data_IF_051468504605
#
_entry.id   IF_051468504605
#
_cell.length_a   1.000
_cell.length_b   1.000
_cell.length_c   1.000
_cell.angle_alpha   90.00
_cell.angle_beta   90.00
_cell.angle_gamma   90.00
#
_symmetry.space_group_name_H-M   'P 1'
#
loop_
_entity.id
_entity.type
_entity.pdbx_description
1 polymer ?
#
# COMPACT_ATOMS: atom_id res chain seq x y z
N UNK A 1 4.68 -5.27 24.28
CA UNK A 1 4.17 -4.36 23.37
C UNK A 1 3.08 -4.50 22.71
N UNK A 2 1.89 -3.45 23.48
CA UNK A 2 0.52 -4.21 22.55
C UNK A 2 0.24 -2.77 21.93
N UNK A 3 0.20 -3.55 20.76
CA UNK A 3 -0.68 -3.30 19.50
C UNK A 3 -1.80 -2.52 19.43
N UNK A 4 -1.79 -1.25 19.44
CA UNK A 4 -3.34 -0.18 19.66
C UNK A 4 -4.46 -1.03 18.70
N UNK A 5 -5.54 -0.60 19.45
CA UNK A 5 -6.87 -1.51 18.64
C UNK A 5 -6.99 -1.02 17.48
N UNK A 6 -7.20 -1.28 16.21
CA UNK A 6 -7.77 -0.80 14.78
C UNK A 6 -9.27 -0.34 15.12
N UNK A 7 -9.08 1.11 15.22
CA UNK A 7 -9.79 1.84 14.27
C UNK A 7 -9.33 3.60 14.75
N UNK A 8 -9.39 4.31 13.97
CA UNK A 8 -9.65 6.16 14.28
C UNK A 8 -9.05 6.14 12.66
N UNK A 9 -9.25 6.35 11.60
CA UNK A 9 -8.85 7.16 10.19
C UNK A 9 -7.44 6.57 9.34
N UNK A 10 -6.71 5.53 10.38
CA UNK A 10 -5.18 5.21 9.54
C UNK A 10 -5.09 4.04 8.64
N UNK A 11 -3.82 3.31 8.25
CA UNK A 11 -3.96 2.21 7.68
C UNK A 11 -2.83 1.23 8.64
N UNK A 12 -3.38 0.49 8.14
CA UNK A 12 -2.12 -0.75 8.45
C UNK A 12 -0.62 -1.11 8.23
N UNK A 13 -0.88 -0.61 6.65
CA UNK A 13 0.15 -0.87 5.82
C UNK A 13 0.03 -0.19 4.49
N UNK A 14 1.03 0.59 4.12
CA UNK A 14 1.15 1.34 2.48
C UNK A 14 2.60 0.64 2.15
N UNK A 15 2.28 0.41 0.52
CA UNK A 15 3.37 0.16 -0.06
C UNK A 15 3.92 1.37 -0.92
N UNK A 16 4.82 1.64 -0.37
CA UNK A 16 5.37 2.92 -1.66
C UNK A 16 6.40 1.78 -3.09
N UNK A 17 6.12 2.03 -4.21
CA UNK A 17 6.83 1.58 -5.17
C UNK A 17 7.49 2.57 -5.97
N UNK A 18 8.03 2.78 -7.43
CA UNK A 18 8.12 3.14 -8.59
C UNK A 18 6.88 2.88 -9.59
N UNK A 19 6.29 3.59 -10.26
CA UNK A 19 5.01 3.03 -10.87
C UNK A 19 6.08 2.17 -12.24
N UNK A 20 6.90 2.55 -12.22
CA UNK A 20 7.72 1.93 -13.58
C UNK A 20 7.96 0.12 -13.07
N UNK A 21 8.11 0.12 -11.84
CA UNK A 21 7.66 -1.22 -10.99
C UNK A 21 6.13 -2.20 -11.49
N UNK A 22 5.31 -1.49 -11.41
CA UNK A 22 4.10 -1.69 -11.32
C UNK A 22 3.68 -1.88 -12.99
N UNK A 23 4.35 -1.51 -14.15
CA UNK A 23 3.75 -2.11 -15.25
C UNK A 23 3.27 -3.49 -15.49
N UNK A 24 2.43 -3.78 -15.77
CA UNK A 24 1.41 -4.59 -16.23
C UNK A 24 2.43 -5.12 -17.91
N UNK A 25 2.24 -6.80 -18.16
CA UNK A 25 2.39 -7.14 -19.48
C UNK A 25 1.02 -6.81 -20.00
N UNK A 26 1.09 -7.04 -21.82
CA UNK A 26 -0.03 -6.79 -22.26
C UNK A 26 -1.09 -8.09 -21.38
N UNK A 27 -0.32 -8.92 -21.51
CA UNK A 27 -1.21 -10.70 -21.32
C UNK A 27 -1.76 -10.54 -19.82
N UNK A 28 -1.05 -9.57 -18.86
CA UNK A 28 -1.45 -9.79 -17.28
C UNK A 28 -2.58 -8.88 -16.73
N UNK A 29 -3.21 -9.39 -15.95
CA UNK A 29 -4.39 -8.35 -15.65
C UNK A 29 -4.02 -7.16 -14.97
N UNK A 30 -2.87 -7.64 -13.73
CA UNK A 30 -2.52 -6.44 -13.17
C UNK A 30 -0.43 -6.47 -13.03
N UNK A 31 -0.40 -5.39 -12.20
CA UNK A 31 1.02 -5.18 -12.65
C UNK A 31 1.52 -6.12 -10.90
N UNK A 32 3.24 -6.50 -10.55
CA UNK A 32 3.83 -7.38 -9.77
C UNK A 32 3.26 -6.69 -8.44
N UNK A 33 3.73 -4.99 -8.35
CA UNK A 33 3.33 -4.65 -6.92
C UNK A 33 2.38 -4.99 -6.58
N UNK A 34 0.94 -4.73 -7.71
CA UNK A 34 -0.36 -4.98 -7.34
C UNK A 34 -0.84 -6.51 -6.84
N UNK A 35 0.08 -7.44 -7.78
CA UNK A 35 -0.26 -8.93 -6.96
C UNK A 35 0.27 -8.91 -5.62
N UNK A 36 1.72 -8.25 -5.12
CA UNK A 36 2.19 -8.23 -3.83
C UNK A 36 0.96 -7.82 -2.95
N UNK A 37 0.58 -6.30 -3.32
CA UNK A 37 -0.23 -5.94 -2.67
C UNK A 37 -1.42 -6.50 -2.04
N UNK A 38 -2.37 -7.31 -2.95
CA UNK A 38 -3.15 -8.35 -2.83
C UNK A 38 -3.15 -9.55 -1.67
N UNK A 39 -1.52 -9.99 -2.22
CA UNK A 39 -0.90 -11.25 -1.20
C UNK A 39 -1.09 -10.96 -0.17
N UNK A 40 -0.64 -9.78 0.35
CA UNK A 40 0.00 -9.43 1.67
C UNK A 40 -1.47 -9.20 2.15
N UNK A 41 -2.33 -8.00 1.93
CA UNK A 41 -3.71 -8.24 2.37
C UNK A 41 -4.67 -9.55 2.62
N UNK A 42 -4.18 -10.19 1.52
CA UNK A 42 -5.35 -11.75 2.03
C UNK A 42 -4.45 -12.34 3.17
N UNK A 43 -3.66 -12.16 3.07
CA UNK A 43 -2.46 -13.38 4.19
C UNK A 43 -2.58 -12.36 5.26
N UNK A 44 -2.87 -11.44 5.29
CA UNK A 44 -2.87 -10.52 7.33
C UNK A 44 -3.80 -10.62 7.24
N UNK A 45 -5.39 -10.66 6.51
CA UNK A 45 -6.70 -10.56 6.77
C UNK A 45 -6.67 -12.35 7.15
N UNK A 46 -6.01 -13.34 6.72
CA UNK A 46 -6.06 -14.61 7.47
C UNK A 46 -5.67 -14.98 8.57
N UNK A 47 -4.67 -13.50 9.03
CA UNK A 47 -4.18 -13.95 10.47
C UNK A 47 -5.42 -13.95 11.53
N UNK A 48 -4.97 -14.17 13.13
CA UNK A 48 -6.43 -13.85 14.30
C UNK A 48 -6.59 -12.86 14.11
N UNK A 49 -5.44 -12.01 14.24
CA UNK A 49 -5.62 -10.22 14.20
C UNK A 49 -6.26 -9.53 13.31
N UNK A 50 -6.12 -10.09 11.89
CA UNK A 50 -6.76 -9.93 10.85
C UNK A 50 -8.38 -9.98 10.67
N UNK A 51 -8.84 -11.52 11.40
CA UNK A 51 -9.92 -11.79 11.08
C UNK A 51 -11.07 -11.18 12.19
N UNK A 52 -10.08 -10.79 13.70
CA UNK A 52 -10.78 -10.17 14.94
C UNK A 52 -11.31 -8.78 14.48
N UNK A 53 -9.77 -7.73 13.80
CA UNK A 53 -10.18 -6.36 13.94
C UNK A 53 -10.03 -5.51 12.41
N UNK A 54 -10.10 -6.62 10.82
CA UNK A 54 -9.97 -6.27 10.03
C UNK A 54 -8.94 -6.21 9.51
N UNK A 55 -8.23 -5.29 8.20
CA UNK A 55 -6.94 -4.95 7.73
C UNK A 55 -6.88 -3.91 6.95
N UNK A 56 -6.91 -2.89 6.88
CA UNK A 56 -6.63 -1.85 5.73
C UNK A 56 -5.64 -1.19 5.28
N UNK A 57 -4.68 -1.93 3.73
CA UNK A 57 -3.76 -2.26 3.63
C UNK A 57 -3.82 -0.23 2.45
N UNK A 58 -3.63 0.22 2.25
CA UNK A 58 -3.50 1.80 1.35
C UNK A 58 -2.48 1.60 0.05
N UNK A 59 -3.24 1.42 -1.44
CA UNK A 59 -2.29 1.06 -2.46
C UNK A 59 -2.76 2.75 -3.26
N UNK A 60 -1.82 3.48 -3.46
CA UNK A 60 -1.80 4.51 -4.40
C UNK A 60 -2.52 4.85 -5.68
N UNK A 61 -2.35 3.63 -6.69
CA UNK A 61 -2.80 4.04 -7.87
C UNK A 61 -4.29 3.64 -7.67
N UNK A 62 -4.81 2.42 -7.20
CA UNK A 62 -6.48 2.29 -6.80
C UNK A 62 -7.18 3.23 -6.06
N UNK A 63 -6.72 4.85 -5.21
CA UNK A 63 -7.24 5.40 -4.38
C UNK A 63 -7.47 6.25 -4.63
N UNK A 64 -6.63 6.89 -6.09
CA UNK A 64 -7.11 8.15 -6.50
C UNK A 64 -7.83 8.48 -7.77
N UNK A 65 -8.76 9.47 -7.01
CA UNK A 65 -9.30 9.92 -7.95
C UNK A 65 -8.79 11.04 -8.63
N UNK A 66 -8.62 11.55 -9.30
CA UNK A 66 -7.36 12.48 -10.06
C UNK A 66 -7.67 14.19 -9.97
N UNK A 67 -8.35 14.10 -9.24
CA UNK A 67 -8.84 15.55 -8.38
C UNK A 67 -8.08 16.40 -7.61
N UNK A 68 -6.91 15.26 -6.71
CA UNK A 68 -6.11 15.65 -5.48
C UNK A 68 -4.58 15.25 -6.19
N UNK A 69 -3.62 15.97 -5.67
CA UNK A 69 -2.16 15.59 -5.88
C UNK A 69 -1.83 14.81 -4.68
N UNK A 70 -0.72 13.99 -5.83
CA UNK A 70 -0.45 12.33 -4.91
C UNK A 70 0.41 13.38 -3.80
N UNK A 71 1.04 13.61 -3.42
CA UNK A 71 2.19 14.09 -2.49
C UNK A 71 0.90 14.65 -1.52
N UNK A 72 0.12 15.25 -1.75
CA UNK A 72 -0.54 16.16 -0.63
C UNK A 72 -1.77 14.85 -0.08
N UNK A 73 -1.94 13.64 -1.15
CA UNK A 73 -2.97 12.04 -0.14
C UNK A 73 -1.73 11.69 0.46
N UNK A 74 -0.53 11.42 -0.10
CA UNK A 74 0.57 10.38 1.19
C UNK A 74 1.06 11.20 2.47
N UNK A 75 1.03 13.04 2.17
CA UNK A 75 1.42 13.14 3.34
C UNK A 75 0.38 13.28 4.34
N UNK A 76 -0.93 13.09 4.20
CA UNK A 76 -2.13 12.72 5.20
C UNK A 76 -1.81 11.20 5.29
N UNK A 77 -1.94 10.73 4.76
CA UNK A 77 -1.67 8.56 4.93
C UNK A 77 -0.78 8.42 5.82
N UNK A 78 0.77 8.61 5.09
CA UNK A 78 1.75 8.11 5.87
C UNK A 78 2.14 8.51 7.44
N UNK A 79 1.65 9.30 7.93
CA UNK A 79 1.77 9.82 9.45
C UNK A 79 0.45 8.61 10.57
N UNK A 80 -0.22 8.33 9.56
CA UNK A 80 -1.46 7.50 10.41
C UNK A 80 -0.86 6.21 9.79
N UNK A 81 -0.34 5.43 9.43
CA UNK A 81 0.19 4.32 8.67
C UNK A 81 1.38 3.82 9.75
N UNK A 82 0.58 2.47 9.98
CA UNK A 82 1.30 1.27 11.06
C UNK A 82 2.68 0.63 10.02
N UNK A 83 2.77 0.31 8.92
CA UNK A 83 3.82 -0.47 8.43
C UNK A 83 4.19 0.49 7.23
N UNK A 84 5.21 0.70 6.97
CA UNK A 84 5.72 1.05 5.63
C UNK A 84 6.67 -0.14 4.92
N UNK A 85 6.35 -0.50 3.74
CA UNK A 85 6.89 -1.55 2.74
C UNK A 85 7.04 -0.65 1.48
N UNK A 86 8.66 -0.65 1.05
CA UNK A 86 8.89 0.04 0.83
C UNK A 86 9.60 -0.82 -0.62
N UNK A 87 9.10 -0.80 -1.80
CA UNK A 87 9.60 -1.87 -3.01
C UNK A 87 11.05 -1.05 -3.30
N UNK A 88 12.22 -1.25 -2.98
CA UNK A 88 13.13 -1.30 -3.02
C UNK A 88 13.79 -1.96 -4.87
N UNK A 89 13.65 -0.48 -5.77
CA UNK A 89 14.24 -0.73 -7.09
C UNK A 89 15.03 -0.21 -7.32
N UNK A 90 15.66 -0.31 -8.43
CA UNK A 90 17.34 0.88 -9.63
C UNK A 90 16.07 1.79 -9.44
N UNK A 91 14.76 1.46 -10.06
CA UNK A 91 13.42 1.83 -10.25
C UNK A 91 12.66 3.36 -9.72
N UNK A 92 13.01 2.76 -8.18
CA UNK A 92 12.72 3.59 -7.44
C UNK A 92 13.86 4.26 -6.36
N UNK A 93 15.20 4.08 -6.76
CA UNK A 93 16.22 4.64 -6.64
C UNK A 93 16.66 5.73 -7.79
N UNK A 94 16.02 5.25 -9.37
CA UNK A 94 16.32 6.29 -10.26
C UNK A 94 14.75 7.41 -10.65
N UNK A 95 14.05 6.89 -9.59
CA UNK A 95 12.79 8.07 -8.97
C UNK A 95 12.77 9.17 -8.74
N UNK A 96 12.30 10.28 -9.39
CA UNK A 96 12.45 11.72 -8.78
C UNK A 96 11.73 11.56 -7.33
N UNK A 97 10.90 10.65 -7.27
CA UNK A 97 9.03 10.53 -6.70
C UNK A 97 8.79 8.86 -7.18
#
# INVERSE_FOLDING_TARGET
MRIPAAHDDGYDFFVSFAHDDNQHHPTAPMGWVSNLYEALLIELKRTRYGRAHGVRGFFAERHMDGTVALDDQIYGILPKTRLLVVVLSDSYLGSQW
#
